data_IF_362118633407
#
_entry.id   IF_362118633407
#
_cell.length_a   1.000
_cell.length_b   1.000
_cell.length_c   1.000
_cell.angle_alpha   90.00
_cell.angle_beta   90.00
_cell.angle_gamma   90.00
#
_symmetry.space_group_name_H-M   'P 1'
#
loop_
_entity.id
_entity.type
_entity.pdbx_description
1 polymer ?
#
# COMPACT_ATOMS: atom_id res chain seq x y z
N UNK A 1 7.31 -6.31 -17.95
CA UNK A 1 6.33 -5.93 -16.22
C UNK A 1 4.88 -6.68 -17.27
N UNK A 2 4.53 -7.77 -16.13
CA UNK A 2 3.27 -7.87 -16.70
C UNK A 2 1.81 -7.66 -16.13
N UNK A 3 0.99 -7.62 -16.94
CA UNK A 3 -0.57 -6.79 -16.64
C UNK A 3 -0.88 -8.20 -16.29
N UNK A 4 -1.95 -7.67 -15.21
CA UNK A 4 -2.70 -8.91 -14.20
C UNK A 4 -4.35 -8.24 -13.73
N UNK A 5 -4.84 -9.22 -13.59
CA UNK A 5 -6.66 -8.32 -13.70
C UNK A 5 -7.06 -8.64 -12.59
N UNK A 6 -8.20 -7.53 -11.97
CA UNK A 6 -8.29 -7.58 -10.20
C UNK A 6 -8.56 -8.96 -9.69
N UNK A 7 -9.09 -10.27 -10.35
CA UNK A 7 -9.43 -11.17 -9.54
C UNK A 7 -7.95 -11.81 -8.82
N UNK A 8 -6.76 -11.74 -10.38
CA UNK A 8 -5.20 -12.61 -10.30
C UNK A 8 -4.67 -11.45 -9.22
N UNK A 9 -4.89 -10.25 -8.90
CA UNK A 9 -4.19 -9.22 -8.32
C UNK A 9 -4.58 -9.55 -6.63
N UNK A 10 -6.13 -9.57 -6.55
CA UNK A 10 -6.57 -9.50 -5.07
C UNK A 10 -6.04 -11.35 -4.62
N UNK A 11 -6.09 -12.31 -5.23
CA UNK A 11 -5.21 -13.83 -4.71
C UNK A 11 -3.67 -13.14 -4.62
N UNK A 12 -2.93 -12.06 -5.19
CA UNK A 12 -1.35 -12.47 -5.52
C UNK A 12 -1.42 -11.45 -3.85
N UNK A 13 -2.02 -10.67 -3.49
CA UNK A 13 -2.33 -9.83 -2.38
C UNK A 13 -2.46 -10.64 -1.16
N UNK A 14 -3.38 -11.75 -1.25
CA UNK A 14 -3.84 -12.85 -0.18
C UNK A 14 -3.21 -13.79 0.41
N UNK A 15 -1.84 -14.25 -0.97
CA UNK A 15 -0.90 -14.91 -0.76
C UNK A 15 0.22 -14.20 -0.13
N UNK A 16 0.60 -12.96 -0.33
CA UNK A 16 1.24 -12.15 0.38
C UNK A 16 1.25 -11.71 1.67
N UNK A 17 -0.32 -11.64 2.38
CA UNK A 17 -0.65 -12.10 3.57
C UNK A 17 -0.75 -13.12 4.18
N UNK A 18 -0.67 -14.17 3.65
CA UNK A 18 -0.14 -15.60 4.28
C UNK A 18 0.81 -15.35 4.78
N UNK A 19 1.79 -15.24 4.04
CA UNK A 19 3.46 -15.01 4.37
C UNK A 19 3.84 -14.20 5.30
N UNK A 20 2.85 -13.95 6.25
CA UNK A 20 2.79 -13.11 7.25
C UNK A 20 2.96 -13.92 8.66
N UNK A 21 4.28 -13.68 9.54
CA UNK A 21 5.17 -14.26 10.43
C UNK A 21 3.73 -14.04 11.71
N UNK A 22 2.99 -14.61 12.89
CA UNK A 22 2.64 -14.42 13.99
C UNK A 22 3.02 -13.06 14.51
N UNK A 23 4.23 -13.14 14.46
CA UNK A 23 4.68 -11.66 15.58
C UNK A 23 4.42 -10.41 14.09
N UNK A 24 4.75 -10.59 13.14
CA UNK A 24 4.45 -9.26 12.40
C UNK A 24 2.30 -9.43 12.50
N UNK A 25 1.69 -10.68 12.57
CA UNK A 25 0.24 -9.96 12.84
C UNK A 25 0.10 -9.44 14.13
N UNK A 26 0.77 -10.18 15.38
CA UNK A 26 0.74 -9.38 17.19
C UNK A 26 0.91 -7.97 16.85
N UNK A 27 2.07 -7.46 15.86
CA UNK A 27 2.22 -6.05 16.27
C UNK A 27 1.82 -4.95 15.54
N UNK A 28 1.11 -6.05 14.34
CA UNK A 28 0.48 -4.94 13.59
C UNK A 28 -1.38 -4.52 14.74
N UNK A 29 -1.62 -5.65 15.17
CA UNK A 29 -2.26 -5.12 16.11
C UNK A 29 -2.12 -4.79 17.47
N UNK A 30 -0.75 -4.13 17.40
CA UNK A 30 -0.80 -3.56 19.02
C UNK A 30 -0.95 -2.08 19.04
N UNK A 31 -1.25 -1.71 20.45
CA UNK A 31 -1.45 -0.66 21.09
C UNK A 31 -0.42 0.34 21.33
N UNK A 32 0.96 0.11 20.94
CA UNK A 32 1.83 0.70 21.05
C UNK A 32 1.90 0.95 19.23
N UNK A 33 2.13 2.11 18.86
CA UNK A 33 2.19 3.42 17.54
C UNK A 33 3.32 2.85 16.96
N UNK A 34 4.20 2.94 17.47
CA UNK A 34 5.64 2.88 16.87
C UNK A 34 5.73 1.06 16.00
N UNK A 35 5.10 0.28 17.78
CA UNK A 35 5.50 -1.14 16.73
C UNK A 35 4.77 -1.71 15.80
N UNK A 36 2.94 -1.00 15.44
CA UNK A 36 2.41 -1.08 14.43
C UNK A 36 3.08 -0.18 13.37
N UNK A 37 3.31 1.02 13.11
CA UNK A 37 4.08 1.83 12.32
C UNK A 37 5.53 1.21 11.53
N UNK A 38 6.17 0.44 12.51
CA UNK A 38 7.02 -0.65 11.95
C UNK A 38 6.48 -2.04 11.30
N UNK A 39 5.94 -2.20 12.29
CA UNK A 39 4.94 -3.56 11.12
C UNK A 39 4.46 -3.12 9.89
N UNK A 40 3.64 -1.84 10.10
CA UNK A 40 3.17 -1.90 8.95
C UNK A 40 4.23 -1.57 7.61
N UNK A 41 4.86 -0.58 7.32
CA UNK A 41 6.22 -0.37 6.93
C UNK A 41 6.87 -2.36 6.00
N UNK A 42 7.16 -3.24 7.11
CA UNK A 42 7.65 -4.63 7.08
C UNK A 42 6.45 -5.33 6.12
N UNK A 43 5.36 -5.02 6.37
CA UNK A 43 4.08 -5.58 5.55
C UNK A 43 4.00 -4.94 4.31
N UNK A 44 4.11 -3.54 4.45
CA UNK A 44 4.07 -2.83 2.69
C UNK A 44 5.10 -3.57 2.10
N UNK A 45 6.74 -3.39 2.60
CA UNK A 45 7.55 -4.23 1.69
C UNK A 45 7.90 -5.56 1.20
N UNK A 46 7.06 -6.12 2.13
CA UNK A 46 6.51 -7.32 1.86
C UNK A 46 5.44 -7.88 0.32
N UNK A 47 4.58 -7.02 0.33
CA UNK A 47 3.31 -6.67 -0.58
C UNK A 47 4.47 -5.77 -1.68
N UNK A 48 5.27 -4.52 -1.63
CA UNK A 48 5.46 -4.64 -2.89
C UNK A 48 6.63 -5.43 -3.60
N UNK A 49 7.47 -6.12 -2.82
CA UNK A 49 8.23 -7.62 -3.52
C UNK A 49 7.41 -7.75 -4.27
N UNK A 50 6.13 -8.41 -3.75
CA UNK A 50 4.97 -9.35 -4.39
C UNK A 50 4.32 -8.72 -5.89
N UNK A 51 4.13 -7.56 -6.32
CA UNK A 51 4.07 -6.24 -7.21
C UNK A 51 4.99 -5.65 -7.82
N UNK A 52 6.40 -5.32 -7.22
CA UNK A 52 7.07 -4.79 -8.16
C UNK A 52 7.50 -5.42 -9.73
N UNK A 53 6.81 -6.63 -10.67
CA UNK A 53 6.93 -7.12 -11.46
C UNK A 53 5.59 -6.80 -12.64
N UNK A 54 4.41 -6.49 -11.48
CA UNK A 54 3.48 -5.97 -12.13
C UNK A 54 2.95 -4.72 -12.61
N UNK A 55 2.06 -4.90 -14.13
CA UNK A 55 1.97 -3.12 -14.55
C UNK A 55 0.76 -3.68 -14.48
N UNK A 56 -0.14 -2.49 -13.06
CA UNK A 56 -1.42 -2.79 -12.84
C UNK A 56 -2.50 -1.89 -13.83
N UNK A 57 -2.06 -2.47 -15.02
CA UNK A 57 -3.19 -1.47 -16.36
C UNK A 57 -3.66 -1.90 -17.50
N UNK A 58 -4.18 -3.04 -17.39
CA UNK A 58 -5.39 -4.02 -18.42
C UNK A 58 -6.83 -3.36 -18.36
N UNK A 59 -7.42 -2.67 -17.13
CA UNK A 59 -8.28 -2.63 -17.98
C UNK A 59 -9.42 -1.52 -16.98
N UNK A 60 -8.04 -0.54 -16.36
CA UNK A 60 -8.27 0.78 -15.28
C UNK A 60 -8.65 1.85 -16.38
N UNK A 61 -9.48 2.57 -16.34
CA UNK A 61 -9.92 3.71 -16.96
C UNK A 61 -8.60 4.56 -16.70
N UNK A 62 -8.07 5.63 -17.70
CA UNK A 62 -7.06 6.40 -17.68
C UNK A 62 -7.04 7.51 -16.40
N UNK A 63 -6.44 7.09 -15.60
CA UNK A 63 -6.40 8.39 -14.32
C UNK A 63 -7.06 9.97 -14.67
N UNK A 64 -8.10 10.00 -13.91
CA UNK A 64 -8.12 11.72 -14.09
C UNK A 64 -7.12 12.68 -14.81
N UNK A 65 -7.07 13.52 -15.18
CA UNK A 65 -6.13 14.55 -15.72
C UNK A 65 -5.77 15.24 -14.23
N UNK A 66 -4.80 15.18 -13.79
CA UNK A 66 -4.28 15.85 -12.27
C UNK A 66 -4.35 17.24 -12.72
N UNK A 67 -5.79 17.95 -11.69
CA UNK A 67 -5.47 19.36 -12.34
C UNK A 67 -5.40 20.22 -10.66
N UNK A 68 -3.99 20.35 -10.64
CA UNK A 68 -3.11 20.95 -9.19
C UNK A 68 -4.24 22.38 -8.95
N UNK A 69 -5.53 23.19 -9.55
CA UNK A 69 -6.84 23.92 -9.04
C UNK A 69 -7.41 23.22 -8.26
N UNK A 70 -7.63 21.69 -8.36
CA UNK A 70 -8.39 21.55 -6.70
C UNK A 70 -7.85 20.79 -5.39
N UNK A 71 -6.72 21.36 -5.73
CA UNK A 71 -5.33 20.87 -4.40
C UNK A 71 -5.76 22.48 -3.42
N UNK A 72 -7.13 23.25 -3.37
CA UNK A 72 -7.42 23.73 -2.52
C UNK A 72 -8.14 23.17 -1.43
N UNK A 73 -6.95 22.76 -0.69
CA UNK A 73 -7.90 21.44 0.91
C UNK A 73 -6.86 20.93 1.65
N UNK A 74 -5.79 21.13 1.83
CA UNK A 74 -4.94 20.32 2.69
C UNK A 74 -3.99 19.45 2.64
N UNK A 75 -2.70 20.21 2.27
CA UNK A 75 -1.59 18.88 2.35
C UNK A 75 -2.05 18.28 3.49
N UNK A 76 -2.00 17.21 3.76
CA UNK A 76 -2.33 16.53 4.76
C UNK A 76 -0.39 16.13 5.54
N UNK A 77 -0.19 16.92 5.13
CA UNK A 77 1.49 16.90 5.59
C UNK A 77 1.32 17.51 7.06
N UNK A 78 1.95 17.63 8.30
CA UNK A 78 1.87 18.45 9.42
C UNK A 78 3.20 19.80 9.01
N UNK A 79 2.45 20.65 9.26
CA UNK A 79 3.60 21.89 9.28
C UNK A 79 4.73 21.88 10.64
N UNK A 80 6.29 21.75 10.31
CA UNK A 80 6.57 21.80 11.41
C UNK A 80 7.24 23.51 11.44
N UNK A 81 6.36 23.33 12.40
CA UNK A 81 6.21 25.16 13.02
C UNK A 81 7.78 24.94 13.72
N UNK A 82 9.02 25.53 13.36
CA UNK A 82 10.30 26.59 13.99
C UNK A 82 9.48 27.50 15.34
#
# INVERSE_FOLDING_TARGET
MRQVDRDELIHLLFAGMRGWTPTLRKQLSSNITADRDKARYIAAGILADKLQRLDILSQAPPPPPFSFANFEGGSGVPAITE
#
